data_IF_822432038471
#
_entry.id   IF_822432038471
#
_cell.length_a   1.000
_cell.length_b   1.000
_cell.length_c   1.000
_cell.angle_alpha   90.00
_cell.angle_beta   90.00
_cell.angle_gamma   90.00
#
_symmetry.space_group_name_H-M   'P 1'
#
loop_
_entity.id
_entity.type
_entity.pdbx_description
1 polymer ?
#
# COMPACT_ATOMS: atom_id res chain seq x y z
N UNK A 1 1.20 -5.21 -4.85
CA UNK A 1 0.78 -6.04 -6.37
C UNK A 1 -0.23 -6.88 -6.03
N UNK A 2 -1.34 -6.51 -6.77
CA UNK A 2 -2.65 -7.53 -6.44
C UNK A 2 -2.54 -9.45 -6.82
N UNK A 3 -2.85 -9.58 -6.29
CA UNK A 3 -3.01 -11.54 -5.91
C UNK A 3 -4.11 -11.55 -6.73
N UNK A 4 -3.57 -13.07 -6.92
CA UNK A 4 -5.31 -13.76 -7.52
C UNK A 4 -4.75 -15.22 -6.94
N UNK A 5 -6.34 -15.69 -6.33
CA UNK A 5 -6.56 -16.95 -5.86
C UNK A 5 -5.72 -18.01 -6.83
N UNK A 6 -6.00 -17.94 -8.24
CA UNK A 6 -5.69 -18.81 -9.34
C UNK A 6 -4.12 -18.71 -8.76
N UNK A 7 -3.18 -17.94 -9.36
CA UNK A 7 -2.16 -18.00 -9.01
C UNK A 7 -1.54 -18.48 -8.17
N UNK A 8 -2.00 -18.40 -6.62
CA UNK A 8 -1.89 -18.76 -5.79
C UNK A 8 -1.55 -20.75 -5.73
N UNK A 9 -3.04 -21.00 -6.78
CA UNK A 9 -3.67 -22.07 -6.44
C UNK A 9 -2.16 -22.90 -7.82
N UNK A 10 -2.18 -22.38 -9.00
CA UNK A 10 -1.02 -22.48 -9.71
C UNK A 10 0.22 -22.86 -9.23
N UNK A 11 0.87 -21.79 -8.47
CA UNK A 11 2.47 -22.17 -8.05
C UNK A 11 1.92 -23.01 -7.16
N UNK A 12 0.99 -23.25 -6.19
CA UNK A 12 1.04 -24.47 -5.41
C UNK A 12 1.27 -26.05 -5.42
N UNK A 13 0.27 -25.79 -6.85
CA UNK A 13 0.55 -27.28 -7.38
C UNK A 13 2.11 -27.78 -8.46
N UNK A 14 2.49 -26.46 -8.84
CA UNK A 14 3.76 -26.62 -9.25
C UNK A 14 5.31 -26.92 -8.19
N UNK A 15 5.15 -25.97 -7.54
CA UNK A 15 6.07 -25.72 -6.39
C UNK A 15 6.12 -25.87 -5.39
N UNK A 16 4.70 -26.87 -4.54
CA UNK A 16 4.28 -27.28 -3.27
C UNK A 16 5.50 -27.64 -2.20
N UNK A 17 6.15 -28.04 -2.70
CA UNK A 17 7.21 -28.78 -1.46
C UNK A 17 8.44 -27.81 -1.60
N UNK A 18 8.68 -26.93 -2.02
CA UNK A 18 9.04 -25.20 -1.70
C UNK A 18 8.72 -24.83 -0.57
N UNK A 19 7.10 -24.43 -1.13
CA UNK A 19 6.54 -23.59 -0.30
C UNK A 19 6.26 -24.16 1.24
N UNK A 20 5.86 -25.41 1.33
CA UNK A 20 5.84 -25.87 2.83
C UNK A 20 6.75 -26.19 3.41
N UNK A 21 8.58 -26.16 3.00
CA UNK A 21 9.42 -25.66 3.25
C UNK A 21 9.47 -24.59 3.74
N UNK A 22 9.48 -23.62 2.83
CA UNK A 22 9.44 -22.07 3.28
C UNK A 22 8.55 -21.78 4.67
N UNK A 23 7.38 -22.56 4.39
CA UNK A 23 6.17 -22.42 5.64
C UNK A 23 6.68 -22.93 6.77
N UNK A 24 7.38 -23.79 6.93
CA UNK A 24 8.03 -24.53 8.26
C UNK A 24 9.08 -23.48 8.68
N UNK A 25 9.06 -22.58 8.10
CA UNK A 25 10.79 -21.99 8.43
C UNK A 25 10.21 -20.53 9.85
N UNK A 26 10.86 -20.99 10.67
CA UNK A 26 10.46 -19.82 12.40
C UNK A 26 10.88 -18.73 11.97
N UNK A 27 12.13 -18.51 11.40
CA UNK A 27 12.65 -17.45 11.04
C UNK A 27 13.34 -17.31 9.43
N UNK A 28 12.65 -15.95 8.89
CA UNK A 28 13.00 -15.77 7.45
C UNK A 28 14.35 -15.99 7.36
N UNK A 29 14.67 -16.66 5.91
CA UNK A 29 15.64 -16.94 5.55
C UNK A 29 15.95 -15.97 4.26
N UNK A 30 17.23 -15.86 3.31
CA UNK A 30 17.37 -15.14 1.95
C UNK A 30 16.76 -16.10 0.88
N UNK A 31 16.46 -17.20 1.34
CA UNK A 31 16.45 -18.56 0.33
C UNK A 31 15.00 -18.45 0.18
N UNK A 32 14.08 -17.56 0.96
CA UNK A 32 12.91 -17.82 1.27
C UNK A 32 11.85 -16.87 0.16
N UNK A 33 11.04 -18.21 -0.67
CA UNK A 33 10.10 -16.93 -1.89
C UNK A 33 8.73 -16.28 -0.75
N UNK A 34 8.00 -15.79 -0.92
CA UNK A 34 7.04 -14.84 -0.57
C UNK A 34 6.10 -14.68 -1.30
N UNK A 35 4.89 -13.79 -0.84
CA UNK A 35 4.05 -13.75 -1.49
C UNK A 35 4.18 -12.75 -2.90
N UNK A 36 4.98 -11.83 -2.96
CA UNK A 36 5.69 -11.14 -3.80
C UNK A 36 6.01 -12.07 -5.19
N UNK A 37 6.22 -13.47 -5.13
CA UNK A 37 6.40 -14.57 -6.24
C UNK A 37 4.96 -14.37 -7.15
N UNK A 38 3.74 -14.18 -6.42
CA UNK A 38 2.49 -14.30 -7.25
C UNK A 38 2.35 -13.07 -7.89
N UNK A 39 2.81 -12.15 -7.25
CA UNK A 39 2.58 -10.67 -8.30
C UNK A 39 3.59 -10.92 -9.44
N UNK A 40 4.71 -11.69 -9.27
CA UNK A 40 5.35 -11.00 -10.57
C UNK A 40 4.97 -12.44 -11.39
N UNK A 41 4.62 -13.57 -10.63
CA UNK A 41 4.14 -14.35 -11.91
C UNK A 41 2.53 -14.23 -12.42
N UNK A 42 2.23 -13.20 -12.00
CA UNK A 42 0.93 -12.58 -12.74
C UNK A 42 1.63 -11.64 -13.80
N UNK A 43 2.80 -10.88 -13.10
CA UNK A 43 3.34 -9.91 -14.62
C UNK A 43 3.73 -10.43 -15.51
N UNK A 44 4.26 -11.46 -15.45
CA UNK A 44 5.55 -12.33 -16.35
C UNK A 44 4.69 -13.62 -17.26
N UNK A 45 3.01 -13.39 -16.80
CA UNK A 45 2.00 -14.42 -17.35
C UNK A 45 0.57 -13.51 -17.93
N UNK A 46 1.11 -12.03 -17.95
CA UNK A 46 0.12 -10.82 -18.35
C UNK A 46 -1.05 -10.93 -17.94
N UNK A 47 -1.28 -11.51 -16.22
CA UNK A 47 -2.54 -11.80 -15.39
C UNK A 47 -2.44 -10.72 -14.83
N UNK A 48 -2.42 -9.23 -14.99
CA UNK A 48 -2.54 -8.38 -14.34
C UNK A 48 -3.68 -7.22 -15.21
N UNK A 49 -3.95 -6.23 -14.64
CA UNK A 49 -4.40 -5.20 -14.96
C UNK A 49 -3.20 -3.77 -14.85
N UNK A 50 -2.90 -2.79 -16.22
CA UNK A 50 -2.26 -1.59 -15.62
C UNK A 50 -3.00 -1.03 -15.19
N UNK A 51 -2.47 -0.33 -14.05
CA UNK A 51 -2.99 0.85 -13.59
C UNK A 51 -2.25 2.59 -13.65
N UNK A 52 -3.69 3.29 -13.96
CA UNK A 52 -2.86 5.16 -14.37
C UNK A 52 -1.82 5.38 -12.59
N UNK A 53 -1.40 5.74 -13.13
CA UNK A 53 -0.53 6.29 -12.01
C UNK A 53 -0.92 7.35 -11.45
N UNK A 54 -2.03 8.33 -11.99
CA UNK A 54 -2.51 9.54 -11.36
C UNK A 54 -3.73 8.83 -10.53
N UNK A 55 -4.07 7.58 -10.09
CA UNK A 55 -4.90 6.84 -9.35
C UNK A 55 -4.76 7.41 -7.70
N UNK A 56 -3.40 7.51 -7.31
CA UNK A 56 -3.19 7.79 -5.98
C UNK A 56 -1.64 8.34 -6.02
N UNK A 57 -1.93 8.92 -4.85
CA UNK A 57 -0.14 9.65 -4.31
C UNK A 57 0.09 9.30 -3.16
N UNK A 58 1.85 9.14 -2.92
CA UNK A 58 2.36 8.90 -1.50
C UNK A 58 3.06 10.51 -1.21
N UNK A 59 2.76 10.76 0.00
CA UNK A 59 2.84 11.97 0.50
C UNK A 59 3.63 11.93 2.01
N UNK A 60 5.03 12.16 2.14
CA UNK A 60 5.04 12.20 3.65
C UNK A 60 4.67 13.55 4.28
N UNK A 61 4.43 12.97 5.40
CA UNK A 61 3.25 13.85 6.81
C UNK A 61 4.23 15.02 6.87
N UNK A 62 5.70 15.03 6.69
CA UNK A 62 5.81 16.45 7.25
C UNK A 62 6.41 17.64 5.52
N UNK A 63 5.61 16.98 5.15
CA UNK A 63 4.70 18.04 3.47
C UNK A 63 3.36 18.35 3.90
N UNK A 64 3.29 18.80 4.68
CA UNK A 64 2.21 19.32 5.01
C UNK A 64 1.36 20.27 4.26
N UNK A 65 1.97 21.47 3.75
CA UNK A 65 1.02 22.09 2.37
C UNK A 65 0.87 21.48 1.20
N UNK A 66 1.75 20.28 0.71
CA UNK A 66 1.44 19.21 -0.24
C UNK A 66 0.42 18.96 -0.13
N UNK A 67 0.25 18.13 1.15
CA UNK A 67 -1.19 17.28 1.32
C UNK A 67 -2.17 17.84 1.66
N UNK A 68 -2.25 19.47 2.03
CA UNK A 68 -3.59 20.51 1.71
C UNK A 68 -3.71 20.61 0.41
N UNK A 69 -2.93 20.48 -0.93
CA UNK A 69 -2.99 20.97 -2.34
C UNK A 69 -3.68 19.93 -2.68
N UNK A 70 -3.52 18.28 -2.37
CA UNK A 70 -3.94 17.33 -3.03
C UNK A 70 -5.40 17.30 -2.34
N UNK A 71 -5.51 17.39 -1.41
CA UNK A 71 -6.60 17.39 -0.61
C UNK A 71 -7.78 18.40 -1.03
N UNK A 72 -7.27 19.48 -0.85
CA UNK A 72 -8.20 20.56 -1.92
C UNK A 72 -8.64 20.07 -3.54
N UNK A 73 -7.56 19.77 -4.42
CA UNK A 73 -7.51 19.19 -5.69
C UNK A 73 -8.56 18.32 -5.95
N UNK A 74 -8.66 17.53 -5.15
CA UNK A 74 -9.85 15.86 -5.38
C UNK A 74 -9.57 15.15 -6.62
N UNK A 75 -8.17 15.48 -6.95
CA UNK A 75 -7.90 14.26 -8.16
C UNK A 75 -7.72 13.30 -8.03
N UNK A 76 -7.18 12.79 -7.08
CA UNK A 76 -6.71 11.19 -6.66
C UNK A 76 -7.77 10.41 -5.74
N UNK A 77 -8.09 9.25 -6.57
CA UNK A 77 -8.94 8.26 -5.82
C UNK A 77 -8.33 7.71 -4.21
N UNK A 78 -7.06 8.39 -3.77
CA UNK A 78 -6.62 7.84 -2.90
C UNK A 78 -5.35 8.85 -2.47
N UNK A 79 -5.29 9.18 -1.21
CA UNK A 79 -3.80 9.67 -0.50
C UNK A 79 -3.03 8.99 0.35
N UNK A 80 -2.03 8.62 0.30
CA UNK A 80 -1.04 7.85 1.54
C UNK A 80 -0.28 9.19 1.90
N UNK A 81 -0.34 9.03 3.22
CA UNK A 81 0.40 9.91 4.06
C UNK A 81 1.00 8.91 5.10
N UNK A 82 2.08 8.79 5.20
CA UNK A 82 3.09 8.14 6.01
C UNK A 82 4.33 9.20 6.78
N UNK A 83 4.76 8.61 8.10
CA UNK A 83 5.50 9.20 8.90
C UNK A 83 7.21 8.91 8.30
N UNK A 84 8.00 9.41 7.85
CA UNK A 84 9.17 9.19 7.34
C UNK A 84 10.43 9.45 7.87
N UNK A 85 11.94 9.56 7.25
CA UNK A 85 12.94 10.15 7.86
C UNK A 85 12.73 11.97 7.80
N UNK A 86 12.06 11.96 6.91
CA UNK A 86 11.28 13.87 7.02
C UNK A 86 10.87 14.45 7.84
N UNK A 87 10.19 13.62 9.07
CA UNK A 87 8.90 13.83 9.84
C UNK A 87 10.17 14.45 11.40
N UNK A 88 9.62 15.57 11.44
CA UNK A 88 10.43 16.20 12.06
C UNK A 88 9.95 16.51 13.57
N UNK A 89 8.75 16.64 13.57
CA UNK A 89 7.56 16.96 14.72
C UNK A 89 6.32 16.53 14.64
N UNK A 90 6.17 14.90 14.54
CA UNK A 90 5.00 14.13 14.65
C UNK A 90 3.93 14.16 15.16
N UNK A 91 4.00 15.16 16.18
CA UNK A 91 2.60 15.87 16.27
C UNK A 91 2.45 16.93 16.26
N UNK A 92 2.90 17.97 15.68
CA UNK A 92 2.30 18.98 15.27
C UNK A 92 2.23 18.67 13.32
N UNK A 93 2.75 18.23 12.52
CA UNK A 93 2.54 17.61 11.44
C UNK A 93 1.53 16.39 11.63
N UNK A 94 0.74 16.14 12.22
CA UNK A 94 -0.72 15.14 12.54
C UNK A 94 -1.43 15.94 12.58
N UNK A 95 -1.36 16.83 14.03
CA UNK A 95 -2.35 18.17 13.91
C UNK A 95 -2.57 18.82 12.96
N UNK A 96 -1.54 19.49 12.31
CA UNK A 96 -1.83 20.18 11.26
C UNK A 96 -2.66 19.19 9.77
N UNK A 97 -3.02 18.33 9.62
CA UNK A 97 -3.00 16.97 8.62
C UNK A 97 -4.70 17.02 8.93
N UNK A 98 -4.80 16.76 10.36
CA UNK A 98 -6.25 16.77 10.97
C UNK A 98 -6.82 18.13 11.04
N UNK A 99 -6.73 19.69 10.96
CA UNK A 99 -7.13 20.41 10.39
C UNK A 99 -7.75 20.41 9.07
N UNK A 100 -7.15 19.99 8.21
CA UNK A 100 -7.18 20.04 6.69
C UNK A 100 -8.67 19.31 6.34
N UNK A 101 -8.49 17.76 7.29
CA UNK A 101 -9.38 17.01 7.39
C UNK A 101 -10.56 17.33 7.78
N UNK A 102 -10.58 18.35 8.90
CA UNK A 102 -11.85 18.90 9.59
C UNK A 102 -12.75 19.80 8.91
N UNK A 103 -11.44 20.36 7.91
CA UNK A 103 -12.17 21.33 7.08
C UNK A 103 -12.87 20.94 6.06
N UNK A 104 -12.29 20.08 5.25
CA UNK A 104 -12.48 19.46 3.89
C UNK A 104 -13.78 18.16 4.07
N UNK A 105 -13.57 17.52 5.15
CA UNK A 105 -14.32 16.13 5.54
C UNK A 105 -15.09 16.50 6.67
N UNK A 106 -15.95 17.27 7.20
CA UNK A 106 -16.54 17.70 8.17
C UNK A 106 -17.15 16.47 9.03
N UNK A 107 -17.83 15.73 8.60
CA UNK A 107 -18.57 14.46 8.32
C UNK A 107 -17.22 13.17 8.46
N UNK A 108 -17.36 12.44 9.37
CA UNK A 108 -16.69 11.47 9.36
C UNK A 108 -17.13 10.25 8.60
N UNK A 109 -15.98 9.80 8.08
CA UNK A 109 -16.36 8.19 7.27
C UNK A 109 -17.28 7.33 7.94
N UNK A 110 -18.39 6.54 7.24
CA UNK A 110 -18.96 5.37 7.62
C UNK A 110 -17.78 4.28 8.05
N UNK A 111 -16.87 4.49 7.48
CA UNK A 111 -15.65 3.84 7.68
C UNK A 111 -14.51 3.92 8.80
N UNK A 112 -15.13 5.03 9.41
CA UNK A 112 -14.30 5.51 11.14
C UNK A 112 -15.28 4.88 11.94
N UNK A 113 -14.93 4.05 13.03
CA UNK A 113 -15.91 3.45 13.94
C UNK A 113 -14.93 4.48 15.06
#
# INVERSE_FOLDING_TARGET
>A
MPHLKSTFAEIWNKEGELLDQVCKNKFRSAKDVNHWLMSYWNIETNSFMPQDLSVGEYVPLAYSDKIESIIHKQKNKFLCINDDEHTENFINEVNFVRKIFEKIFPEKSKFEK
#
